data_IF_315562560430
#
_entry.id   IF_315562560430
#
_cell.length_a   1.000
_cell.length_b   1.000
_cell.length_c   1.000
_cell.angle_alpha   90.00
_cell.angle_beta   90.00
_cell.angle_gamma   90.00
#
_symmetry.space_group_name_H-M   'P 1'
#
loop_
_entity.id
_entity.type
_entity.pdbx_description
1 polymer ?
#
# COMPACT_ATOMS: atom_id res chain seq x y z
N UNK A 1 -7.11 -81.38 9.71
CA UNK A 1 -7.11 -80.12 10.97
C UNK A 1 -6.01 -79.59 10.74
N UNK A 2 -5.04 -80.48 10.94
CA UNK A 2 -3.36 -79.43 11.37
C UNK A 2 -2.81 -78.71 9.95
N UNK A 3 -3.07 -79.19 9.21
CA UNK A 3 -2.81 -78.29 7.84
C UNK A 3 -3.44 -76.84 7.70
N UNK A 4 -4.74 -76.51 8.44
CA UNK A 4 -5.43 -75.36 8.21
C UNK A 4 -5.39 -74.70 9.11
N UNK A 5 -4.98 -75.14 10.71
CA UNK A 5 -4.73 -74.38 11.55
C UNK A 5 -3.17 -73.53 11.53
N UNK A 6 -2.26 -74.34 10.87
CA UNK A 6 -1.03 -73.59 10.59
C UNK A 6 -0.77 -72.88 9.24
N UNK A 7 -2.09 -72.68 8.17
CA UNK A 7 -2.43 -71.67 7.76
C UNK A 7 -3.02 -70.23 8.26
N UNK A 8 -3.67 -70.44 9.09
CA UNK A 8 -4.44 -69.58 9.98
C UNK A 8 -3.45 -68.79 10.97
N UNK A 9 -2.45 -69.73 11.58
CA UNK A 9 -1.41 -68.74 12.24
C UNK A 9 -0.69 -68.30 11.36
N UNK A 10 0.04 -68.78 10.26
CA UNK A 10 0.89 -68.02 9.85
C UNK A 10 0.51 -66.50 8.89
N UNK A 11 -1.05 -66.40 8.62
CA UNK A 11 -1.67 -65.89 8.01
C UNK A 11 -1.80 -64.89 9.23
N UNK A 12 -2.09 -64.94 10.09
CA UNK A 12 -1.93 -63.94 11.39
C UNK A 12 -0.92 -63.51 11.75
N UNK A 13 0.03 -64.06 12.19
CA UNK A 13 1.92 -63.61 12.20
C UNK A 13 1.90 -62.74 11.07
N UNK A 14 2.01 -63.03 9.65
CA UNK A 14 2.14 -62.13 8.44
C UNK A 14 1.53 -60.49 8.68
N UNK A 15 -0.27 -60.89 8.86
CA UNK A 15 -0.93 -59.83 8.86
C UNK A 15 -0.42 -58.49 10.56
N UNK A 16 -0.46 -59.20 11.27
CA UNK A 16 0.04 -58.56 12.83
C UNK A 16 1.44 -58.04 12.02
N UNK A 17 2.59 -58.62 11.55
CA UNK A 17 3.89 -57.90 11.31
C UNK A 17 3.42 -56.73 10.37
N UNK A 18 3.01 -57.06 9.27
CA UNK A 18 2.52 -55.61 7.98
C UNK A 18 1.82 -54.67 9.22
N UNK A 19 0.77 -55.10 9.75
CA UNK A 19 0.35 -54.26 10.32
C UNK A 19 0.92 -53.05 11.38
N UNK A 20 1.81 -53.64 12.01
CA UNK A 20 3.56 -53.43 13.08
C UNK A 20 4.16 -52.64 12.29
N UNK A 21 4.71 -52.93 11.20
CA UNK A 21 5.20 -52.12 10.24
C UNK A 21 4.97 -50.77 9.60
N UNK A 22 3.44 -51.12 9.04
CA UNK A 22 2.42 -49.69 8.49
C UNK A 22 2.55 -48.77 10.01
N UNK A 23 1.77 -49.16 10.73
CA UNK A 23 1.79 -48.56 12.28
C UNK A 23 3.63 -47.80 12.58
N UNK A 24 4.26 -48.02 12.60
CA UNK A 24 5.86 -47.62 12.46
C UNK A 24 6.18 -46.84 11.92
N UNK A 25 5.96 -47.00 10.21
CA UNK A 25 6.51 -46.04 8.94
C UNK A 25 5.40 -44.72 9.28
N UNK A 26 4.25 -45.20 9.66
CA UNK A 26 3.08 -43.61 9.60
C UNK A 26 3.42 -42.85 10.93
N UNK A 27 4.16 -43.20 11.89
CA UNK A 27 4.61 -42.87 13.32
C UNK A 27 5.95 -41.79 13.16
N UNK A 28 6.85 -42.90 12.08
CA UNK A 28 8.02 -42.22 11.94
C UNK A 28 7.74 -40.87 10.70
N UNK A 29 6.75 -41.13 9.98
CA UNK A 29 6.50 -40.23 9.01
C UNK A 29 5.72 -38.82 9.85
N UNK A 30 5.31 -38.70 10.68
CA UNK A 30 4.14 -37.88 11.48
C UNK A 30 5.76 -37.08 12.57
N UNK A 31 6.50 -37.84 12.98
CA UNK A 31 7.36 -37.48 13.78
C UNK A 31 8.40 -36.34 13.16
N UNK A 32 8.83 -37.11 11.80
CA UNK A 32 9.54 -36.16 11.06
C UNK A 32 8.99 -35.15 10.04
N UNK A 33 7.74 -35.30 9.89
CA UNK A 33 6.68 -33.67 9.94
C UNK A 33 6.48 -32.95 10.74
N UNK A 34 6.03 -33.14 12.16
CA UNK A 34 6.32 -32.42 13.51
C UNK A 34 7.82 -31.83 13.46
N UNK A 35 8.77 -32.75 13.44
CA UNK A 35 10.44 -32.52 14.02
C UNK A 35 10.88 -31.05 12.81
N UNK A 36 10.23 -31.50 11.37
CA UNK A 36 10.46 -30.45 10.02
C UNK A 36 9.84 -28.77 10.64
N UNK A 37 8.02 -29.08 11.01
CA UNK A 37 7.72 -28.10 11.61
C UNK A 37 8.35 -26.92 12.81
N UNK A 38 8.44 -27.58 13.26
CA UNK A 38 9.29 -27.47 14.91
C UNK A 38 10.58 -26.42 14.20
N UNK A 39 11.57 -27.31 13.99
CA UNK A 39 12.45 -26.55 13.23
C UNK A 39 12.50 -25.28 12.41
N UNK A 40 11.31 -24.73 11.54
CA UNK A 40 11.44 -23.60 10.71
C UNK A 40 10.61 -23.14 11.72
N UNK A 41 9.79 -23.44 12.54
CA UNK A 41 9.03 -22.30 13.41
C UNK A 41 10.31 -21.66 14.57
N UNK A 42 11.30 -22.64 14.93
CA UNK A 42 12.38 -22.39 15.56
C UNK A 42 12.80 -21.30 14.57
N UNK A 43 13.47 -21.38 13.36
CA UNK A 43 14.48 -20.65 12.43
C UNK A 43 13.71 -18.97 12.57
N UNK A 44 12.52 -18.91 12.30
CA UNK A 44 11.70 -18.01 12.53
C UNK A 44 11.43 -17.68 13.41
N UNK A 45 10.98 -17.78 14.34
CA UNK A 45 11.70 -17.25 15.94
C UNK A 45 13.22 -16.91 15.93
N UNK A 46 14.09 -16.82 15.68
CA UNK A 46 15.31 -16.31 15.48
C UNK A 46 15.81 -15.82 14.56
N UNK A 47 14.72 -15.00 13.57
CA UNK A 47 14.91 -13.68 12.78
C UNK A 47 14.98 -14.70 11.32
N UNK A 48 14.74 -15.96 10.95
CA UNK A 48 15.18 -16.77 9.43
C UNK A 48 13.87 -16.15 9.25
N UNK A 49 13.27 -15.26 8.09
CA UNK A 49 11.76 -14.62 8.30
C UNK A 49 11.92 -15.73 6.47
N UNK A 50 12.85 -16.04 6.00
CA UNK A 50 12.67 -17.37 4.71
C UNK A 50 12.36 -18.92 4.76
N UNK A 51 12.15 -19.03 6.24
CA UNK A 51 12.33 -20.62 6.88
C UNK A 51 10.68 -20.71 6.47
N UNK A 52 10.67 -22.11 5.77
CA UNK A 52 9.28 -22.79 5.50
C UNK A 52 9.02 -24.12 6.20
N UNK A 53 8.00 -24.77 6.19
CA UNK A 53 7.98 -26.08 6.85
C UNK A 53 7.57 -26.66 5.50
N UNK A 54 8.54 -27.67 5.07
CA UNK A 54 8.06 -29.00 3.79
C UNK A 54 6.18 -29.63 4.02
N UNK A 55 5.66 -29.33 3.35
CA UNK A 55 4.49 -29.22 3.18
C UNK A 55 3.70 -30.71 2.67
N UNK A 56 4.67 -31.84 3.64
CA UNK A 56 4.47 -33.57 3.54
C UNK A 56 3.98 -34.15 4.51
N UNK A 57 3.05 -35.24 4.44
CA UNK A 57 2.52 -36.25 5.46
C UNK A 57 1.29 -35.97 5.24
N UNK A 58 1.00 -36.80 6.59
CA UNK A 58 -0.31 -36.70 6.65
C UNK A 58 -1.06 -35.58 6.13
N UNK A 59 -2.34 -35.29 6.06
CA UNK A 59 -3.22 -34.04 5.34
C UNK A 59 -3.12 -33.20 6.15
N UNK A 60 -3.27 -33.33 7.43
CA UNK A 60 -4.02 -33.11 8.40
C UNK A 60 -2.44 -31.25 9.45
N UNK A 61 -1.43 -32.71 8.94
CA UNK A 61 0.09 -31.95 8.42
C UNK A 61 0.86 -31.33 7.73
N UNK A 62 0.18 -31.83 6.45
CA UNK A 62 0.34 -30.75 5.53
C UNK A 62 -0.10 -29.37 5.50
N UNK A 63 -1.79 -29.15 5.74
CA UNK A 63 -2.26 -28.24 6.25
C UNK A 63 -1.66 -27.39 6.96
N UNK A 64 -1.43 -28.08 8.50
CA UNK A 64 -0.80 -26.81 8.99
C UNK A 64 0.17 -26.33 8.91
N UNK A 65 1.61 -27.31 7.97
CA UNK A 65 2.41 -26.62 6.99
C UNK A 65 2.46 -25.56 6.05
N UNK A 66 1.42 -26.01 5.70
CA UNK A 66 0.84 -24.62 4.65
C UNK A 66 0.23 -22.89 5.66
N UNK A 67 -0.46 -23.62 6.71
CA UNK A 67 -0.66 -22.61 7.52
C UNK A 67 0.28 -21.77 8.01
N UNK A 68 0.84 -22.64 8.39
CA UNK A 68 2.66 -21.51 9.03
C UNK A 68 3.46 -21.30 7.88
N UNK A 69 3.10 -21.81 6.34
CA UNK A 69 4.04 -20.83 5.15
C UNK A 69 3.31 -19.40 5.04
N UNK A 70 1.83 -19.63 4.93
CA UNK A 70 1.20 -18.06 4.93
C UNK A 70 1.72 -17.19 5.96
N UNK A 71 1.19 -17.65 7.34
CA UNK A 71 1.93 -16.41 7.99
C UNK A 71 3.40 -16.18 8.54
N UNK A 72 4.32 -17.12 7.45
CA UNK A 72 5.75 -16.61 7.76
C UNK A 72 5.65 -15.80 6.59
N UNK A 73 5.14 -15.90 5.26
CA UNK A 73 5.27 -15.29 4.26
C UNK A 73 4.79 -14.01 4.34
N UNK A 74 3.82 -13.93 5.29
CA UNK A 74 3.36 -12.42 5.75
C UNK A 74 3.88 -11.73 6.54
N UNK A 75 4.74 -12.61 7.48
CA UNK A 75 5.66 -11.66 8.33
C UNK A 75 7.06 -11.45 7.31
N UNK A 76 7.90 -11.77 6.43
CA UNK A 76 8.54 -11.38 5.69
C UNK A 76 8.06 -10.05 5.18
N UNK A 77 6.70 -10.33 4.14
CA UNK A 77 6.14 -9.15 3.62
C UNK A 77 6.07 -8.19 4.50
N UNK A 78 5.68 -8.16 5.76
CA UNK A 78 5.59 -6.77 6.87
C UNK A 78 7.26 -6.14 7.25
N UNK A 79 8.40 -7.64 7.30
CA UNK A 79 9.13 -6.82 7.46
C UNK A 79 10.22 -6.41 6.54
N UNK A 80 10.18 -6.79 5.30
CA UNK A 80 10.67 -5.74 4.08
C UNK A 80 9.88 -4.53 3.89
N UNK A 81 8.65 -4.41 4.32
CA UNK A 81 8.15 -3.16 4.11
C UNK A 81 8.30 -2.16 5.11
N UNK A 82 8.48 -2.84 6.38
CA UNK A 82 9.04 -1.75 7.33
C UNK A 82 10.91 -1.74 7.18
N UNK A 83 11.41 -2.56 6.61
CA UNK A 83 12.74 -2.03 6.00
C UNK A 83 12.94 -1.14 5.34
N UNK A 84 12.21 -1.24 3.54
CA UNK A 84 12.11 -0.35 2.93
C UNK A 84 11.48 0.99 3.32
N UNK A 85 10.40 0.95 4.07
CA UNK A 85 9.70 2.40 4.96
C UNK A 85 11.07 2.89 5.81
N UNK A 86 11.68 2.46 6.61
CA UNK A 86 13.24 3.02 7.46
C UNK A 86 13.88 3.31 6.29
N UNK A 87 14.49 2.66 5.67
CA UNK A 87 15.49 3.17 4.65
C UNK A 87 15.38 4.57 3.54
N UNK A 88 14.08 4.25 2.95
CA UNK A 88 13.36 5.35 2.20
C UNK A 88 13.42 6.75 3.12
N UNK A 89 12.60 6.55 4.38
CA UNK A 89 12.13 7.97 5.18
C UNK A 89 13.98 8.23 5.46
N UNK A 90 14.67 7.41 5.64
CA UNK A 90 16.24 7.98 6.18
C UNK A 90 16.81 8.93 4.60
N UNK A 91 16.55 8.28 3.33
CA UNK A 91 17.00 9.15 2.13
C UNK A 91 16.57 10.36 1.98
N UNK A 92 14.93 10.53 2.39
CA UNK A 92 14.13 11.30 1.90
C UNK A 92 13.84 12.63 2.81
N UNK A 93 14.30 12.38 3.93
CA UNK A 93 14.17 13.11 5.08
C UNK A 93 15.79 13.73 5.33
N UNK A 94 16.69 13.19 4.33
CA UNK A 94 18.32 13.69 4.47
C UNK A 94 18.43 14.61 3.51
N UNK A 95 17.88 14.39 2.10
CA UNK A 95 17.59 15.51 1.32
C UNK A 95 17.49 17.05 1.68
N UNK A 96 16.36 17.53 2.08
CA UNK A 96 15.73 18.56 2.41
C UNK A 96 16.64 19.27 3.72
N UNK A 97 17.17 18.37 4.86
CA UNK A 97 17.63 18.46 5.68
C UNK A 97 19.54 19.12 5.40
N UNK A 98 20.12 18.17 4.55
CA UNK A 98 21.44 18.34 3.67
C UNK A 98 21.10 19.99 2.69
N UNK A 99 19.99 20.03 2.42
CA UNK A 99 19.71 21.22 1.65
C UNK A 99 19.73 22.75 2.47
N UNK A 100 19.04 22.32 3.84
CA UNK A 100 18.82 23.21 4.50
C UNK A 100 20.44 23.56 5.52
N UNK A 101 21.11 22.75 5.47
CA UNK A 101 22.38 23.03 6.11
C UNK A 101 23.17 23.75 5.57
N UNK A 102 23.05 23.39 3.64
CA UNK A 102 23.97 23.87 3.13
C UNK A 102 23.75 25.76 2.78
N UNK A 103 21.94 25.97 3.48
CA UNK A 103 21.77 27.09 3.15
C UNK A 103 21.99 27.80 4.18
N UNK A 104 22.26 27.42 5.43
CA UNK A 104 22.64 27.94 6.59
C UNK A 104 23.89 28.06 6.54
N UNK A 105 25.06 27.30 6.20
CA UNK A 105 26.13 27.81 6.11
C UNK A 105 26.59 28.66 5.19
N UNK A 106 26.16 29.27 4.20
CA UNK A 106 26.46 29.92 3.33
C UNK A 106 25.74 31.25 3.61
N UNK A 107 24.67 31.41 4.74
CA UNK A 107 24.27 32.73 5.26
C UNK A 107 25.13 33.12 6.54
N UNK A 108 25.54 31.56 7.08
CA UNK A 108 26.98 32.31 8.20
C UNK A 108 27.95 32.68 7.57
N UNK A 109 28.63 31.93 6.87
CA UNK A 109 29.65 32.94 5.69
C UNK A 109 29.82 34.10 5.00
N UNK A 110 28.37 34.80 4.76
CA UNK A 110 27.76 35.52 4.14
C UNK A 110 28.01 35.37 2.99
N UNK A 111 28.48 34.17 2.54
CA UNK A 111 27.99 34.06 0.89
C UNK A 111 26.75 34.13 0.34
N UNK A 112 25.88 34.71 0.72
CA UNK A 112 23.93 34.86 0.74
C UNK A 112 23.60 35.45 1.52
N UNK A 113 22.44 36.47 0.84
CA UNK A 113 21.35 37.59 1.67
C UNK A 113 20.20 36.68 2.01
N UNK A 114 20.13 36.73 3.11
CA UNK A 114 19.05 36.04 4.17
C UNK A 114 17.55 36.06 3.21
N UNK A 115 17.37 36.90 2.49
CA UNK A 115 16.34 37.57 1.69
C UNK A 115 15.91 36.21 0.62
N UNK A 116 17.04 35.71 0.20
CA UNK A 116 16.90 34.74 -0.98
C UNK A 116 17.32 33.07 -0.15
N UNK A 117 17.24 33.25 0.95
CA UNK A 117 17.25 31.50 1.24
C UNK A 117 16.52 31.19 2.62
N UNK A 118 16.00 32.34 2.91
CA UNK A 118 14.78 32.35 4.03
C UNK A 118 13.47 31.09 3.51
N UNK A 119 12.81 32.05 2.09
CA UNK A 119 12.07 31.59 1.67
C UNK A 119 12.13 29.97 1.30
N UNK A 120 13.35 29.45 0.61
CA UNK A 120 13.64 28.50 0.13
C UNK A 120 13.51 27.59 1.43
N UNK A 121 14.12 27.75 2.88
CA UNK A 121 14.46 27.49 3.86
C UNK A 121 13.31 26.46 4.00
N UNK A 122 11.81 27.26 4.51
CA UNK A 122 10.54 27.61 5.08
C UNK A 122 10.25 26.68 4.27
N UNK A 123 10.62 26.55 2.64
CA UNK A 123 9.63 25.32 1.97
C UNK A 123 9.85 23.98 2.42
N UNK A 124 11.39 23.87 2.23
CA UNK A 124 12.00 22.24 2.60
C UNK A 124 11.73 21.95 4.08
N UNK A 125 11.43 23.15 5.14
CA UNK A 125 10.51 22.97 6.37
C UNK A 125 9.18 21.97 6.27
N UNK A 126 8.34 23.07 5.36
CA UNK A 126 7.43 22.57 5.32
C UNK A 126 7.41 20.96 4.48
N UNK A 127 8.34 20.97 3.14
CA UNK A 127 8.71 19.73 2.48
C UNK A 127 8.48 18.39 3.93
N UNK A 128 9.54 18.41 4.93
CA UNK A 128 9.29 17.95 5.88
C UNK A 128 8.48 17.43 6.05
N UNK A 129 7.87 18.49 7.16
CA UNK A 129 6.53 17.95 7.69
C UNK A 129 5.38 17.53 7.21
N UNK A 130 5.13 17.48 5.93
CA UNK A 130 4.21 16.73 4.95
C UNK A 130 4.92 15.28 5.05
N UNK A 131 6.13 15.06 4.58
CA UNK A 131 6.87 14.29 4.77
C UNK A 131 6.68 13.18 6.45
N UNK A 132 6.59 13.68 7.20
CA UNK A 132 6.69 12.93 8.76
C UNK A 132 5.02 12.39 8.79
N UNK A 133 4.21 13.63 8.51
CA UNK A 133 2.94 13.30 8.56
C UNK A 133 2.30 11.95 7.50
N UNK A 134 3.21 12.30 6.15
CA UNK A 134 2.36 10.94 5.19
C UNK A 134 3.19 9.53 5.66
N UNK A 135 4.24 9.76 6.78
CA UNK A 135 4.70 8.58 7.22
C UNK A 135 4.02 8.46 8.69
N UNK A 136 3.15 8.78 9.40
CA UNK A 136 3.01 8.78 10.38
C UNK A 136 1.54 8.16 9.83
N UNK A 137 0.57 8.95 9.04
CA UNK A 137 -0.89 8.31 8.45
C UNK A 137 -0.59 6.61 7.53
N UNK A 138 0.43 6.35 6.93
CA UNK A 138 1.27 5.09 6.22
C UNK A 138 1.47 4.05 8.01
N UNK A 139 1.83 4.58 8.55
CA UNK A 139 2.15 3.85 10.09
C UNK A 139 0.53 3.54 10.36
N UNK A 140 -0.21 4.08 10.40
CA UNK A 140 -1.92 4.01 11.44
C UNK A 140 -2.84 3.23 10.25
N UNK A 141 -2.14 3.48 9.09
CA UNK A 141 -2.63 2.54 8.14
C UNK A 141 -2.41 0.71 7.91
N UNK A 142 -1.49 0.87 8.19
CA UNK A 142 -0.63 -0.39 8.20
C UNK A 142 -0.68 -1.20 9.65
N UNK A 143 -0.55 -0.43 10.68
CA UNK A 143 -0.77 -0.95 11.70
C UNK A 143 -2.50 -1.28 12.17
N UNK A 144 -3.25 -0.77 11.43
CA UNK A 144 -5.02 -1.09 11.44
C UNK A 144 -5.63 -0.20 12.63
N UNK A 145 -4.94 0.79 13.22
CA UNK A 145 -5.35 1.45 13.95
C UNK A 145 -6.01 2.96 13.76
N UNK A 146 -5.96 2.95 12.31
CA UNK A 146 -6.53 4.40 11.93
C UNK A 146 -8.13 4.48 12.66
N UNK A 147 -8.01 5.78 13.20
CA UNK A 147 -9.66 5.98 13.79
C UNK A 147 -10.62 6.57 12.63
N UNK A 148 -11.40 6.45 12.21
CA UNK A 148 -12.20 7.04 11.54
C UNK A 148 -13.50 7.45 11.77
N UNK A 149 -13.73 8.97 11.97
CA UNK A 149 -15.07 9.61 12.56
C UNK A 149 -15.81 9.67 11.29
N UNK A 150 -16.59 8.65 10.56
CA UNK A 150 -17.59 8.14 10.01
C UNK A 150 -19.05 9.05 10.29
N UNK A 151 -19.14 10.18 9.08
CA UNK A 151 -20.20 10.96 9.18
C UNK A 151 -20.83 10.82 7.77
N UNK A 152 -22.23 11.67 7.86
CA UNK A 152 -22.77 12.27 6.05
C UNK A 152 -22.14 13.03 5.94
N UNK A 153 -21.29 13.01 4.47
CA UNK A 153 -20.67 14.49 4.09
C UNK A 153 -21.16 14.68 2.91
N UNK A 154 -21.59 16.11 2.42
CA UNK A 154 -21.43 16.37 0.74
C UNK A 154 -20.51 16.56 0.49
N UNK A 155 -20.55 15.43 -0.55
CA UNK A 155 -19.07 15.77 -1.87
C UNK A 155 -18.41 16.48 -2.46
N UNK A 156 -19.73 17.65 -2.97
CA UNK A 156 -19.53 18.70 -3.75
C UNK A 156 -18.56 19.51 -3.02
N UNK A 157 -18.94 19.82 -1.35
CA UNK A 157 -18.36 20.36 -0.45
C UNK A 157 -16.52 20.03 -0.22
N UNK A 158 -16.43 18.89 0.15
CA UNK A 158 -14.83 18.08 0.08
C UNK A 158 -14.52 18.54 -1.08
N UNK A 159 -14.86 18.45 -2.57
CA UNK A 159 -14.62 18.41 -4.04
C UNK A 159 -13.91 19.69 -4.27
N UNK A 160 -14.73 21.27 -3.79
CA UNK A 160 -14.75 22.47 -3.90
C UNK A 160 -13.53 23.16 -2.98
N UNK A 161 -13.32 22.30 -1.48
CA UNK A 161 -12.12 22.66 -0.45
C UNK A 161 -10.79 22.40 -1.10
N UNK A 162 -11.04 21.07 -1.70
CA UNK A 162 -9.46 20.74 -2.63
C UNK A 162 -9.46 21.46 -3.71
N UNK A 163 -10.10 21.91 -4.05
CA UNK A 163 -9.91 22.54 -5.35
C UNK A 163 -9.82 24.27 -5.35
N UNK A 164 -10.15 24.50 -4.71
CA UNK A 164 -9.41 25.82 -4.01
C UNK A 164 -8.23 25.95 -3.38
N UNK A 165 -8.10 24.68 -2.42
CA UNK A 165 -6.31 24.51 -2.15
C UNK A 165 -5.35 24.24 -3.12
N UNK A 166 -5.99 23.88 -4.25
CA UNK A 166 -4.62 23.85 -5.69
C UNK A 166 -4.99 24.88 -6.61
N UNK A 167 -5.79 25.48 -6.82
CA UNK A 167 -6.02 26.82 -7.74
C UNK A 167 -4.92 27.25 -8.09
N UNK A 168 -4.16 28.17 -7.01
CA UNK A 168 -2.71 29.03 -6.97
C UNK A 168 -1.78 28.19 -7.94
N UNK A 169 -1.63 26.92 -7.36
CA UNK A 169 -0.29 26.08 -8.33
C UNK A 169 -1.25 25.80 -9.54
N UNK A 170 -2.54 25.58 -9.77
CA UNK A 170 -2.84 25.30 -10.94
C UNK A 170 -2.87 26.20 -12.28
N UNK A 171 -2.80 27.66 -11.56
CA UNK A 171 -2.62 28.54 -12.20
C UNK A 171 -1.38 29.12 -12.61
N UNK A 172 -0.54 28.69 -11.53
CA UNK A 172 0.74 28.82 -11.81
C UNK A 172 1.74 27.60 -13.09
N UNK A 173 0.65 26.75 -13.33
CA UNK A 173 1.21 25.85 -14.10
C UNK A 173 0.66 26.00 -15.43
N UNK A 174 -0.89 27.01 -15.35
CA UNK A 174 -1.43 26.95 -16.64
C UNK A 174 -2.17 25.37 -16.98
N UNK A 175 -2.49 25.20 -15.36
CA UNK A 175 -4.01 23.69 -15.78
C UNK A 175 -5.31 24.35 -15.93
N UNK A 176 -6.15 24.04 -16.56
CA UNK A 176 -7.51 24.56 -15.95
C UNK A 176 -8.02 23.18 -15.27
N UNK A 177 -9.14 24.23 -13.75
CA UNK A 177 -9.54 22.74 -12.68
C UNK A 177 -11.10 22.92 -13.43
N UNK A 178 -11.85 21.93 -13.56
CA UNK A 178 -13.18 21.48 -13.28
C UNK A 178 -13.92 20.50 -12.26
N UNK A 179 -14.95 20.53 -12.03
CA UNK A 179 -15.78 19.45 -11.35
C UNK A 179 -16.92 18.91 -11.76
N UNK A 180 -17.57 18.23 -12.10
CA UNK A 180 -18.59 17.42 -12.90
C UNK A 180 -19.15 16.75 -11.44
N UNK A 181 -19.91 17.15 -11.06
CA UNK A 181 -21.05 16.45 -9.96
C UNK A 181 -22.42 16.12 -10.28
N UNK A 182 -22.66 14.68 -10.98
CA UNK A 182 -24.19 14.43 -10.81
C UNK A 182 -24.78 14.16 -9.59
N UNK A 183 -26.01 15.43 -9.49
CA UNK A 183 -26.42 15.26 -8.45
C UNK A 183 -25.34 15.68 -6.93
N UNK A 184 -25.52 15.55 -5.84
CA UNK A 184 -24.63 15.91 -4.93
C UNK A 184 -25.56 14.77 -3.41
N UNK A 185 -25.29 13.39 -3.87
CA UNK A 185 -25.33 12.54 -2.75
C UNK A 185 -24.63 12.35 -1.73
N UNK A 186 -25.09 12.42 -0.43
CA UNK A 186 -24.70 12.07 0.69
C UNK A 186 -23.84 10.54 1.03
N UNK A 187 -22.49 11.17 0.99
CA UNK A 187 -21.78 9.64 1.28
C UNK A 187 -21.56 9.53 3.02
N UNK A 188 -21.47 8.13 3.36
CA UNK A 188 -20.74 7.55 4.77
C UNK A 188 -19.43 8.02 4.54
N UNK A 189 -18.63 8.76 5.10
CA UNK A 189 -17.15 9.17 5.48
C UNK A 189 -16.70 9.70 6.02
N UNK A 190 -15.53 9.37 6.15
CA UNK A 190 -14.45 10.04 7.19
C UNK A 190 -13.96 11.44 6.34
N UNK A 191 -14.39 12.57 6.48
CA UNK A 191 -14.17 13.72 5.99
C UNK A 191 -12.78 14.41 5.37
N UNK A 192 -11.93 14.51 6.92
CA UNK A 192 -10.83 14.84 6.66
C UNK A 192 -9.80 13.57 5.96
N UNK A 193 -10.46 12.90 5.64
CA UNK A 193 -9.62 11.64 5.07
C UNK A 193 -9.98 11.27 3.33
N UNK A 194 -11.56 11.96 3.22
CA UNK A 194 -11.82 12.00 2.12
C UNK A 194 -10.46 12.95 1.50
N UNK A 195 -10.92 14.52 2.32
CA UNK A 195 -10.03 15.60 1.60
C UNK A 195 -8.84 15.43 1.25
N UNK A 196 -7.90 14.20 2.15
CA UNK A 196 -6.53 13.92 1.81
C UNK A 196 -6.86 13.49 1.02
N UNK A 197 -7.41 11.92 0.49
CA UNK A 197 -7.35 11.35 -0.70
C UNK A 197 -7.70 12.30 -2.24
N UNK A 198 -8.68 13.22 -2.00
CA UNK A 198 -8.97 14.42 -3.19
C UNK A 198 -7.71 14.64 -3.01
N UNK A 199 -6.78 15.63 -2.09
CA UNK A 199 -5.87 16.18 -2.23
C UNK A 199 -4.58 15.38 -2.77
N UNK A 200 -4.64 14.40 -2.44
CA UNK A 200 -3.40 13.06 -3.08
C UNK A 200 -3.61 13.50 -4.99
N UNK A 201 -4.62 13.11 -5.08
CA UNK A 201 -5.13 12.67 -6.38
C UNK A 201 -5.05 13.88 -7.38
N UNK A 202 -5.52 14.99 -6.82
CA UNK A 202 -5.46 16.28 -7.45
C UNK A 202 -4.27 16.66 -7.66
N UNK A 203 -3.11 16.42 -6.74
CA UNK A 203 -1.52 17.27 -6.73
C UNK A 203 -1.11 16.01 -7.94
N UNK A 204 -1.06 14.71 -7.01
CA UNK A 204 -1.13 14.07 -8.42
C UNK A 204 -1.15 13.95 -9.86
N UNK A 205 -2.05 14.59 -10.33
CA UNK A 205 -2.79 14.55 -11.99
C UNK A 205 -2.22 15.99 -11.80
N UNK A 206 -2.46 17.23 -11.51
CA UNK A 206 -1.53 18.53 -11.50
C UNK A 206 0.07 18.24 -11.73
N UNK A 207 0.23 17.52 -11.11
CA UNK A 207 1.92 17.30 -11.71
C UNK A 207 2.40 16.26 -12.66
N UNK A 208 1.59 15.55 -13.55
CA UNK A 208 1.35 15.13 -14.20
C UNK A 208 0.82 15.73 -15.57
N UNK A 209 0.01 16.75 -15.25
CA UNK A 209 -0.47 17.19 -16.34
C UNK A 209 0.53 18.25 -17.25
N UNK A 210 0.63 18.53 -18.37
CA UNK A 210 0.83 19.54 -18.84
C UNK A 210 0.45 21.14 -18.88
N UNK A 211 1.20 22.08 -19.21
CA UNK A 211 1.12 23.45 -19.52
C UNK A 211 -0.12 23.61 -20.56
N UNK A 212 -1.17 24.41 -20.05
CA UNK A 212 -2.29 24.33 -21.26
C UNK A 212 -3.21 22.92 -20.91
N UNK A 213 -3.14 22.06 -20.01
CA UNK A 213 -3.86 20.73 -20.23
C UNK A 213 -4.63 20.91 -19.10
N UNK A 214 -5.55 20.10 -18.86
CA UNK A 214 -6.85 20.11 -17.58
C UNK A 214 -7.48 18.97 -16.99
N UNK A 215 -7.86 19.30 -15.52
CA UNK A 215 -8.09 18.44 -14.41
C UNK A 215 -8.86 18.41 -13.42
N UNK A 216 -9.72 16.84 -14.32
CA UNK A 216 -11.13 17.32 -13.62
C UNK A 216 -11.72 16.32 -12.57
N UNK A 217 -12.62 16.58 -11.87
CA UNK A 217 -13.32 15.53 -10.68
C UNK A 217 -14.48 15.42 -11.46
N UNK A 218 -15.17 13.72 -11.61
CA UNK A 218 -16.14 13.38 -11.86
C UNK A 218 -16.79 12.72 -10.97
N UNK A 219 -18.02 13.22 -10.67
CA UNK A 219 -18.63 12.22 -9.82
C UNK A 219 -19.92 11.51 -9.92
N UNK A 220 -20.17 10.12 -10.15
CA UNK A 220 -21.33 9.64 -10.78
C UNK A 220 -21.64 8.54 -9.70
N UNK A 221 -23.40 8.08 -9.90
CA UNK A 221 -23.39 6.83 -9.09
C UNK A 221 -22.95 5.58 -9.44
N UNK A 222 -22.72 4.93 -8.64
CA UNK A 222 -22.30 3.66 -8.64
C UNK A 222 -23.15 2.41 -8.28
N UNK A 223 -24.32 1.86 -8.52
CA UNK A 223 -24.72 1.11 -7.49
C UNK A 223 -25.43 1.49 -6.19
N UNK A 224 -24.86 1.19 -4.77
CA UNK A 224 -24.49 1.09 -4.12
C UNK A 224 -23.29 1.97 -2.91
N UNK A 225 -22.43 2.49 -4.21
CA UNK A 225 -21.30 3.57 -3.83
C UNK A 225 -21.79 4.29 -4.99
N UNK A 226 -20.76 5.32 -4.10
CA UNK A 226 -20.70 6.92 -4.96
C UNK A 226 -18.97 6.64 -5.62
N UNK A 227 -19.10 6.58 -6.84
CA UNK A 227 -17.44 6.76 -7.61
C UNK A 227 -17.04 8.07 -7.41
N UNK A 228 -16.05 8.37 -7.19
CA UNK A 228 -15.12 9.96 -7.30
C UNK A 228 -13.73 9.36 -8.36
N UNK A 229 -13.90 10.29 -9.40
CA UNK A 229 -12.93 10.34 -10.18
C UNK A 229 -12.27 11.63 -10.45
N UNK A 230 -10.61 11.26 -10.95
CA UNK A 230 -9.99 12.16 -10.75
C UNK A 230 -9.06 12.04 -12.39
N UNK A 231 -8.98 12.79 -13.14
CA UNK A 231 -8.63 12.75 -14.40
C UNK A 231 -7.68 13.67 -14.75
N UNK A 232 -6.88 13.62 -15.48
CA UNK A 232 -5.68 14.32 -16.00
C UNK A 232 -5.80 14.09 -17.76
N UNK A 233 -5.03 15.23 -18.35
CA UNK A 233 -4.81 15.68 -19.72
C UNK A 233 -3.63 15.18 -19.99
N UNK A 234 -2.93 14.14 -18.76
CA UNK A 234 -1.17 14.24 -19.24
C UNK A 234 -0.72 12.40 -19.96
N UNK A 235 0.01 12.64 -19.59
CA UNK A 235 0.78 11.43 -20.55
C UNK A 235 0.25 10.02 -19.99
N UNK A 236 -0.75 10.09 -19.75
CA UNK A 236 -1.23 8.50 -18.90
C UNK A 236 -0.15 7.41 -17.95
N UNK A 237 -0.69 6.45 -17.60
CA UNK A 237 0.36 5.38 -17.21
C UNK A 237 0.64 4.61 -17.93
N UNK A 238 1.54 4.32 -17.70
CA UNK A 238 2.55 2.56 -18.28
C UNK A 238 1.88 1.40 -18.26
N UNK A 239 1.34 0.90 -18.99
CA UNK A 239 0.83 -0.69 -18.75
C UNK A 239 0.99 -1.01 -17.54
N UNK A 240 2.58 -1.25 -17.82
CA UNK A 240 3.41 -2.12 -17.30
C UNK A 240 3.47 -1.63 -15.47
N UNK A 241 3.22 -0.20 -15.64
CA UNK A 241 2.97 0.27 -13.85
C UNK A 241 1.60 0.58 -13.43
N UNK A 242 0.74 -0.18 -14.16
CA UNK A 242 -0.67 0.25 -13.58
C UNK A 242 -1.15 -0.03 -12.19
N UNK A 243 -0.94 -1.30 -11.82
CA UNK A 243 -1.24 -2.27 -10.79
C UNK A 243 -0.16 -1.93 -9.43
N UNK A 244 1.39 -0.81 -10.03
CA UNK A 244 2.37 -0.75 -9.07
C UNK A 244 2.00 0.97 -8.56
N UNK A 245 1.30 1.66 -9.13
CA UNK A 245 0.92 3.11 -8.65
C UNK A 245 0.70 3.29 -7.31
N UNK A 246 0.35 2.33 -7.00
CA UNK A 246 -0.52 2.30 -5.38
C UNK A 246 0.36 1.63 -4.42
N UNK A 247 1.55 1.24 -5.34
CA UNK A 247 2.47 0.62 -4.06
C UNK A 247 3.25 1.57 -3.11
N UNK A 248 3.77 1.63 -2.30
CA UNK A 248 4.43 2.65 -1.68
C UNK A 248 5.67 3.06 -2.22
N UNK A 249 6.46 3.80 -1.92
CA UNK A 249 7.57 4.27 -2.53
C UNK A 249 7.71 4.53 -4.18
N UNK A 250 6.47 3.68 -4.76
CA UNK A 250 6.59 3.66 -6.23
C UNK A 250 6.95 4.90 -7.16
N UNK A 251 8.23 5.15 -8.39
CA UNK A 251 7.82 6.39 -8.57
C UNK A 251 8.39 6.10 -10.27
N UNK A 252 7.03 6.38 -11.71
CA UNK A 252 7.72 6.02 -12.81
C UNK A 252 8.71 6.51 -12.97
N UNK A 253 9.58 7.04 -13.15
CA UNK A 253 11.18 7.56 -13.37
C UNK A 253 12.05 8.62 -11.92
N UNK A 254 12.96 7.45 -11.50
CA UNK A 254 13.77 8.42 -10.23
C UNK A 254 14.38 8.95 -10.52
N UNK A 255 14.46 9.73 -11.49
CA UNK A 255 15.50 10.62 -12.46
C UNK A 255 14.59 12.12 -12.07
N UNK A 256 13.99 12.05 -12.88
CA UNK A 256 12.65 13.39 -13.14
C UNK A 256 12.36 13.59 -11.78
N UNK A 257 11.75 13.03 -11.27
CA UNK A 257 11.34 13.11 -9.82
C UNK A 257 11.83 13.70 -8.91
N UNK A 258 13.36 13.37 -8.98
CA UNK A 258 14.00 14.69 -7.85
C UNK A 258 13.48 16.17 -7.70
N UNK A 259 13.26 16.49 -9.35
CA UNK A 259 13.21 17.97 -9.70
C UNK A 259 12.13 18.29 -8.81
N UNK A 260 10.77 17.35 -9.63
CA UNK A 260 8.93 17.65 -9.23
C UNK A 260 8.76 17.73 -7.81
N UNK A 261 9.42 16.34 -6.67
CA UNK A 261 9.19 15.99 -5.31
C UNK A 261 8.01 15.75 -5.00
N UNK A 262 8.65 14.67 -4.97
CA UNK A 262 7.39 13.56 -4.21
C UNK A 262 7.27 12.18 -3.45
N UNK A 263 6.84 12.03 -2.46
CA UNK A 263 7.47 10.73 -1.76
C UNK A 263 7.32 9.54 -2.30
N UNK A 264 6.27 8.97 -3.23
CA UNK A 264 5.73 8.34 -3.93
C UNK A 264 4.79 7.36 -3.00
N UNK A 265 4.44 8.38 -1.86
CA UNK A 265 3.44 8.13 -0.17
C UNK A 265 1.76 8.13 -1.40
N UNK A 266 1.94 9.14 -2.07
CA UNK A 266 0.13 9.77 -1.61
C UNK A 266 -0.88 8.66 -1.99
N UNK A 267 -0.47 8.28 -3.57
CA UNK A 267 -1.07 6.85 -3.69
C UNK A 267 -1.31 5.84 -2.90
N UNK A 268 -0.12 5.62 -2.47
CA UNK A 268 -0.47 4.42 -1.41
C UNK A 268 -0.98 4.55 0.28
N UNK A 269 -1.02 5.77 0.33
CA UNK A 269 -1.96 6.75 1.47
C UNK A 269 -3.37 6.81 0.93
N UNK A 270 -3.98 7.60 -0.34
CA UNK A 270 -4.85 7.40 -1.15
C UNK A 270 -5.70 5.85 -0.88
N UNK A 271 -4.81 4.97 -1.56
CA UNK A 271 -5.43 3.50 -1.16
C UNK A 271 -5.74 3.17 0.44
N UNK A 272 -5.23 3.31 1.26
CA UNK A 272 -5.25 2.76 2.30
C UNK A 272 -6.07 3.45 2.83
N UNK A 273 -6.81 5.13 2.98
CA UNK A 273 -7.50 6.06 3.29
C UNK A 273 -8.78 5.59 2.86
N UNK A 274 -8.99 5.43 1.65
CA UNK A 274 -10.41 4.39 0.93
C UNK A 274 -10.48 3.02 1.47
N UNK A 275 -9.87 2.09 1.24
CA UNK A 275 -10.43 0.56 1.73
C UNK A 275 -10.33 0.68 3.22
N UNK A 276 -9.99 1.97 3.93
CA UNK A 276 -10.38 1.52 5.65
C UNK A 276 -11.69 2.16 5.45
N UNK A 277 -12.40 2.75 4.92
CA UNK A 277 -13.66 3.38 4.80
C UNK A 277 -14.67 2.24 3.64
N UNK A 278 -13.87 1.07 3.63
CA UNK A 278 -14.58 0.37 2.96
C UNK A 278 -15.19 0.62 0.92
N UNK A 279 -14.05 1.50 0.86
CA UNK A 279 -14.22 1.64 -0.88
C UNK A 279 -12.93 1.15 -1.39
N UNK A 280 -12.82 1.10 -2.88
CA UNK A 280 -11.80 0.46 -3.58
C UNK A 280 -11.99 1.68 -4.55
N UNK A 281 -9.95 1.78 -4.67
CA UNK A 281 -9.42 2.61 -5.77
C UNK A 281 -8.93 1.99 -6.53
N UNK A 282 -8.76 2.53 -8.19
CA UNK A 282 -8.39 1.79 -9.27
C UNK A 282 -7.77 2.91 -10.02
N UNK A 283 -6.79 2.93 -11.35
CA UNK A 283 -6.11 3.54 -12.30
C UNK A 283 -6.26 3.17 -13.96
N UNK A 284 -6.87 4.09 -14.41
CA UNK A 284 -6.97 4.05 -16.01
C UNK A 284 -6.19 4.79 -16.88
N UNK A 285 -5.88 4.40 -17.58
CA UNK A 285 -6.10 5.74 -18.92
C UNK A 285 -6.96 6.30 -20.05
N UNK A 286 -7.05 7.42 -20.10
CA UNK A 286 -8.38 7.92 -20.68
C UNK A 286 -8.11 7.50 -21.96
N UNK A 287 -9.23 7.55 -22.40
CA UNK A 287 -10.01 7.62 -24.49
C UNK A 287 -9.47 8.85 -24.60
N UNK A 288 -8.25 9.15 -25.79
CA UNK A 288 -7.46 10.54 -25.99
C UNK A 288 -6.41 10.91 -25.36
N UNK A 289 -5.93 10.05 -24.08
CA UNK A 289 -4.61 10.63 -23.38
C UNK A 289 -5.17 11.02 -22.36
N UNK A 290 -4.16 10.79 -21.34
CA UNK A 290 -3.68 10.94 -19.54
C UNK A 290 -4.35 9.95 -18.94
N UNK A 291 -4.57 10.03 -17.69
CA UNK A 291 -4.75 8.76 -16.30
C UNK A 291 -6.20 9.28 -15.82
N UNK A 292 -6.90 8.34 -15.54
CA UNK A 292 -7.81 8.61 -14.81
C UNK A 292 -7.66 7.49 -13.14
N UNK A 293 -8.11 8.00 -11.78
CA UNK A 293 -7.99 7.47 -10.76
C UNK A 293 -9.15 7.99 -10.28
N UNK A 294 -9.59 6.23 -10.18
CA UNK A 294 -10.83 6.36 -9.53
C UNK A 294 -10.98 5.68 -8.11
N UNK A 295 -11.72 6.18 -7.21
CA UNK A 295 -12.27 5.66 -5.85
C UNK A 295 -13.60 5.38 -5.40
N UNK A 296 -14.02 4.47 -4.92
CA UNK A 296 -15.68 4.87 -4.32
C UNK A 296 -15.64 5.00 -2.47
N UNK A 297 -16.57 5.21 -2.83
CA UNK A 297 -17.45 6.11 -1.07
C UNK A 297 -18.46 5.39 -1.13
N UNK A 298 -19.12 5.08 0.42
CA UNK A 298 -20.46 4.12 0.47
C UNK A 298 -21.38 5.43 0.62
N UNK A 299 -22.35 5.07 -0.15
CA UNK A 299 -23.90 5.37 0.13
C UNK A 299 -24.36 5.89 0.91
N UNK A 300 -24.58 7.11 1.72
CA UNK A 300 -25.33 7.03 2.39
C UNK A 300 -27.28 6.49 2.19
N UNK A 301 -27.43 5.80 3.44
CA UNK A 301 -28.94 4.96 3.14
C UNK A 301 -29.93 6.27 3.07
#
# INVERSE_FOLDING_TARGET
SSGHDMTILFVAVASSTASLGAALLLGRSILRSIERLRGASSALAHGDLTARAPESGPAELAELAASFNEMAARLEQLFDARRQLVAWASHDLRTPLASMQAMLEALEDGLAEPEHYLPAMREQVRTLGLLVEDLFELARIDAGVLTLELCEAPLSTLIQSCLRGIEAEAQARHVALSAQIDGDPPVVCAPDKVERVLFNLLTNALRHTPSDGSVAVVVEPLGEEICVTVEDTGGGIPSESRDRIFDRFWRSDPARSRETGGAGLGLAIARGLVEAQGGRIWAENRPGGGARISFTLPKAA
#
